data_IF_175402561582
#
_entry.id   IF_175402561582
#
_cell.length_a   1.000
_cell.length_b   1.000
_cell.length_c   1.000
_cell.angle_alpha   90.00
_cell.angle_beta   90.00
_cell.angle_gamma   90.00
#
_symmetry.space_group_name_H-M   'P 1'
#
loop_
_entity.id
_entity.type
_entity.pdbx_description
1 polymer ?
#
# COMPACT_ATOMS: atom_id res chain seq x y z
N UNK A 1 7.01 -25.33 -25.08
CA UNK A 1 7.77 -26.22 -24.10
C UNK A 1 8.46 -25.07 -23.76
N UNK A 2 8.50 -24.61 -22.22
CA UNK A 2 9.06 -23.36 -21.58
C UNK A 2 10.42 -24.18 -21.35
N UNK A 3 11.49 -22.83 -21.77
CA UNK A 3 12.53 -22.83 -21.98
C UNK A 3 13.26 -23.40 -20.41
N UNK A 4 14.20 -24.68 -20.40
CA UNK A 4 14.72 -25.66 -18.87
C UNK A 4 15.82 -24.57 -18.20
N UNK A 5 16.10 -23.13 -18.60
CA UNK A 5 17.29 -22.11 -18.10
C UNK A 5 16.50 -21.20 -17.27
N UNK A 6 15.47 -21.36 -16.56
CA UNK A 6 15.11 -20.53 -15.48
C UNK A 6 14.83 -20.99 -14.24
N UNK A 7 15.39 -22.36 -14.23
CA UNK A 7 15.34 -23.50 -12.66
C UNK A 7 16.72 -23.37 -11.74
N UNK A 8 17.39 -22.82 -11.89
CA UNK A 8 19.10 -22.33 -11.58
C UNK A 8 19.06 -21.27 -10.69
N UNK A 9 18.67 -20.18 -10.71
CA UNK A 9 18.83 -19.28 -10.61
C UNK A 9 18.54 -18.74 -8.67
N UNK A 10 19.64 -18.16 -8.18
CA UNK A 10 19.28 -17.82 -6.66
C UNK A 10 17.74 -16.89 -6.72
N UNK A 11 16.54 -16.75 -5.95
CA UNK A 11 15.75 -16.23 -5.78
C UNK A 11 15.92 -14.30 -5.54
N UNK A 12 17.36 -14.17 -4.77
CA UNK A 12 17.54 -12.93 -4.72
C UNK A 12 18.16 -12.81 -6.46
N UNK A 13 18.62 -13.45 -6.98
CA UNK A 13 19.18 -12.81 -8.32
C UNK A 13 17.86 -13.23 -9.62
N UNK A 14 17.31 -13.76 -9.66
CA UNK A 14 15.80 -13.88 -10.05
C UNK A 14 14.79 -12.63 -9.64
N UNK A 15 14.88 -11.75 -8.31
CA UNK A 15 14.23 -10.82 -8.09
C UNK A 15 14.57 -9.10 -8.68
N UNK A 16 16.52 -9.36 -8.86
CA UNK A 16 16.96 -8.26 -9.61
C UNK A 16 16.82 -8.75 -10.90
N UNK A 17 16.36 -9.52 -11.46
CA UNK A 17 16.11 -9.89 -12.81
C UNK A 17 14.71 -9.38 -13.33
N UNK A 18 13.98 -9.26 -11.93
CA UNK A 18 12.53 -9.36 -12.25
C UNK A 18 11.98 -8.13 -12.10
N UNK A 19 12.55 -6.81 -11.51
CA UNK A 19 12.31 -5.60 -10.97
C UNK A 19 13.85 -4.56 -10.85
N UNK A 20 14.68 -4.69 -11.66
CA UNK A 20 15.89 -3.51 -12.27
C UNK A 20 14.83 -2.54 -11.64
N UNK A 21 16.27 -1.37 -10.81
CA UNK A 21 15.92 -0.27 -9.91
C UNK A 21 15.39 0.79 -11.24
N UNK A 22 15.69 0.40 -12.48
CA UNK A 22 15.37 1.06 -14.01
C UNK A 22 14.08 0.76 -14.42
N UNK A 23 13.24 -0.69 -14.26
CA UNK A 23 11.96 -0.97 -14.61
C UNK A 23 11.32 -0.39 -14.71
N UNK A 24 10.33 -0.05 -15.91
CA UNK A 24 8.90 0.17 -15.76
C UNK A 24 8.19 0.64 -14.16
N UNK A 25 7.86 -0.94 -14.12
CA UNK A 25 7.25 -1.22 -12.81
C UNK A 25 7.78 -0.15 -11.29
N UNK A 26 9.26 0.03 -11.13
CA UNK A 26 9.88 0.58 -10.24
C UNK A 26 9.70 2.14 -10.29
N UNK A 27 9.81 2.54 -11.61
CA UNK A 27 9.52 4.26 -11.88
C UNK A 27 8.25 4.72 -11.62
N UNK A 28 7.22 3.46 -11.51
CA UNK A 28 5.56 3.95 -11.28
C UNK A 28 5.65 3.87 -9.92
N UNK A 29 6.23 2.92 -9.10
CA UNK A 29 6.08 2.61 -7.49
C UNK A 29 6.76 4.20 -6.85
N UNK A 30 7.51 4.65 -7.53
CA UNK A 30 8.99 5.59 -7.08
C UNK A 30 7.79 6.90 -7.58
N UNK A 31 6.77 7.22 -8.05
CA UNK A 31 5.82 8.23 -8.74
C UNK A 31 4.82 7.88 -7.70
N UNK A 32 4.17 6.78 -7.87
CA UNK A 32 3.11 6.62 -6.98
C UNK A 32 3.68 6.98 -5.44
N UNK A 33 4.41 6.82 -4.75
CA UNK A 33 5.23 7.06 -3.45
C UNK A 33 5.44 8.69 -3.37
N UNK A 34 5.61 9.40 -4.53
CA UNK A 34 6.10 10.99 -4.13
C UNK A 34 4.65 11.61 -4.39
N UNK A 35 3.60 10.72 -4.92
CA UNK A 35 2.43 12.01 -4.68
C UNK A 35 1.75 11.57 -3.94
N UNK A 36 1.73 9.88 -3.04
CA UNK A 36 1.42 10.11 -1.90
C UNK A 36 1.63 11.04 -0.41
N UNK A 37 3.02 11.29 -1.23
CA UNK A 37 4.11 11.90 0.10
C UNK A 37 3.61 13.27 -0.07
N UNK A 38 3.07 13.76 -0.52
CA UNK A 38 2.65 15.33 -1.14
C UNK A 38 0.85 15.46 -0.62
N UNK A 39 0.57 14.12 -0.53
CA UNK A 39 -0.69 13.87 0.42
C UNK A 39 -0.19 14.02 1.83
N UNK A 40 -0.46 15.69 2.20
CA UNK A 40 -0.43 15.58 3.82
C UNK A 40 -1.74 14.98 4.61
N UNK A 41 -0.53 13.82 5.19
CA UNK A 41 -1.49 13.03 6.10
C UNK A 41 -0.93 13.17 7.67
N UNK A 42 -0.68 14.09 7.93
CA UNK A 42 0.41 14.56 9.26
C UNK A 42 -1.04 14.08 10.39
N UNK A 43 -0.91 13.46 11.29
CA UNK A 43 -2.04 12.74 12.96
C UNK A 43 -0.59 12.94 13.60
N UNK A 44 -1.64 14.13 14.86
CA UNK A 44 -2.75 14.51 14.58
C UNK A 44 -2.83 16.05 13.54
N UNK A 45 -3.60 16.14 13.04
CA UNK A 45 -5.09 15.61 13.32
C UNK A 45 -5.73 14.81 12.76
N UNK A 46 -4.93 14.11 11.03
CA UNK A 46 -5.19 13.36 10.54
C UNK A 46 -5.39 14.31 9.40
N UNK A 47 -5.95 13.38 8.21
CA UNK A 47 -6.62 13.69 6.50
C UNK A 47 -6.35 12.52 5.63
N UNK A 48 -6.46 11.19 6.07
CA UNK A 48 -6.10 10.04 5.33
C UNK A 48 -6.84 9.71 4.22
N UNK A 49 -8.10 10.48 4.22
CA UNK A 49 -9.16 9.99 2.87
C UNK A 49 -8.62 10.22 1.85
N UNK A 50 -8.12 11.93 1.17
CA UNK A 50 -7.62 11.93 0.13
C UNK A 50 -6.28 11.00 -0.55
N UNK A 51 -5.70 10.58 0.16
CA UNK A 51 -4.47 9.19 0.09
C UNK A 51 -5.12 8.24 -0.01
N UNK A 52 -6.47 7.73 0.69
CA UNK A 52 -7.18 6.45 0.16
C UNK A 52 -7.79 6.65 -1.28
N UNK A 53 -8.69 7.18 -1.10
CA UNK A 53 -9.16 7.92 -2.71
C UNK A 53 -7.99 7.63 -4.03
N UNK A 54 -6.69 8.42 -3.67
CA UNK A 54 -5.52 8.43 -4.78
C UNK A 54 -5.17 6.88 -5.03
N UNK A 55 -4.70 5.92 -3.60
CA UNK A 55 -5.26 4.07 -4.08
C UNK A 55 -6.25 3.71 -4.35
N UNK A 56 -7.31 4.05 -4.07
CA UNK A 56 -8.55 3.62 -4.59
C UNK A 56 -8.39 3.85 -6.18
N UNK A 57 -8.19 5.41 -6.90
CA UNK A 57 -7.66 5.33 -8.25
C UNK A 57 -7.70 4.54 -9.49
N UNK A 58 -6.20 4.44 -8.42
CA UNK A 58 -4.89 3.20 -8.94
C UNK A 58 -5.73 1.86 -9.14
N UNK A 59 -6.27 1.39 -8.27
CA UNK A 59 -7.21 -0.18 -8.10
C UNK A 59 -8.12 0.32 -9.26
N UNK A 60 -9.15 0.92 -8.77
CA UNK A 60 -10.00 1.07 -9.91
C UNK A 60 -9.74 1.04 -11.33
N UNK A 61 -8.33 1.70 -11.79
CA UNK A 61 -7.78 1.41 -13.23
C UNK A 61 -7.36 0.55 -13.88
N UNK A 62 -6.90 -0.60 -12.76
CA UNK A 62 -6.30 -2.00 -13.06
C UNK A 62 -7.53 -2.98 -12.82
N UNK A 63 -8.65 -2.82 -12.43
CA UNK A 63 -10.03 -3.56 -12.89
C UNK A 63 -10.33 -4.03 -11.26
N UNK A 64 -9.82 -3.73 -10.46
CA UNK A 64 -10.73 -4.45 -9.00
C UNK A 64 -11.54 -3.83 -8.74
N UNK A 65 -12.61 -4.64 -8.32
CA UNK A 65 -14.12 -4.54 -8.27
C UNK A 65 -14.44 -3.61 -6.88
N UNK A 66 -14.17 -4.53 -5.86
CA UNK A 66 -14.28 -4.49 -4.46
C UNK A 66 -13.41 -3.53 -3.76
N UNK A 67 -13.72 -2.10 -3.54
CA UNK A 67 -13.24 -1.24 -3.12
C UNK A 67 -13.61 -0.27 -2.15
N UNK A 68 -13.84 -0.15 -1.05
CA UNK A 68 -14.24 0.69 -0.11
C UNK A 68 -13.42 1.86 0.98
N UNK A 69 -13.32 3.24 0.81
CA UNK A 69 -13.03 3.72 1.77
C UNK A 69 -14.33 3.95 2.81
N UNK A 70 -13.79 3.57 4.46
CA UNK A 70 -14.80 3.42 5.30
C UNK A 70 -14.15 4.58 6.48
N UNK A 71 -14.22 6.12 6.37
CA UNK A 71 -14.58 6.65 7.51
C UNK A 71 -14.75 6.37 9.08
N UNK A 72 -13.91 6.48 9.95
CA UNK A 72 -14.15 6.54 11.57
C UNK A 72 -14.90 7.75 12.10
N UNK A 73 -14.46 8.94 10.97
CA UNK A 73 -14.59 10.37 11.37
C UNK A 73 -14.36 11.01 9.91
N UNK A 74 -14.46 12.18 9.99
CA UNK A 74 -14.93 13.23 8.07
C UNK A 74 -13.52 12.99 8.05
N UNK A 75 -12.72 12.80 7.07
CA UNK A 75 -11.42 12.58 6.33
C UNK A 75 -10.53 11.94 7.38
N UNK A 76 -11.24 10.78 8.18
CA UNK A 76 -10.13 9.78 8.70
C UNK A 76 -10.50 8.72 7.77
N UNK A 77 -10.51 8.09 6.96
CA UNK A 77 -10.54 7.35 5.77
C UNK A 77 -9.38 6.15 5.58
N UNK A 78 -9.82 4.69 5.86
CA UNK A 78 -9.31 3.47 5.10
C UNK A 78 -10.13 2.70 4.60
N UNK A 79 -9.20 2.47 3.17
CA UNK A 79 -9.42 2.02 2.26
C UNK A 79 -8.96 0.51 2.48
N UNK A 80 -10.08 -0.29 2.10
CA UNK A 80 -10.06 -1.84 1.94
C UNK A 80 -10.75 -2.04 0.33
N UNK A 81 -9.31 -3.38 -0.24
CA UNK A 81 -9.95 -3.65 -1.16
C UNK A 81 -9.68 -4.69 -1.10
N UNK A 82 -10.83 -5.99 -1.08
CA UNK A 82 -10.40 -7.51 -1.67
C UNK A 82 -10.58 -8.02 -2.73
N UNK A 83 -9.27 -8.12 -3.14
CA UNK A 83 -9.38 -9.40 -4.32
C UNK A 83 -9.77 -10.65 -3.71
N UNK A 84 -10.73 -10.88 -4.40
CA UNK A 84 -11.47 -12.27 -4.74
C UNK A 84 -10.66 -13.74 -4.82
N UNK A 85 -10.76 -14.81 -4.27
CA UNK A 85 -9.67 -15.75 -4.70
C UNK A 85 -11.09 -16.64 -5.12
N UNK A 86 -10.72 -17.37 -6.17
CA UNK A 86 -11.01 -18.61 -7.03
C UNK A 86 -11.33 -19.95 -6.27
N UNK A 87 -10.32 -20.21 -4.87
CA UNK A 87 -11.28 -21.29 -4.13
C UNK A 87 -11.57 -20.58 -2.30
N UNK A 88 -13.10 -20.44 -2.06
CA UNK A 88 -13.56 -20.43 -1.24
C UNK A 88 -12.75 -20.85 0.45
N UNK A 89 -12.30 -21.89 0.01
CA UNK A 89 -11.41 -22.72 1.21
C UNK A 89 -9.78 -22.17 1.44
N UNK A 90 -9.52 -21.80 0.41
CA UNK A 90 -8.04 -21.40 0.20
C UNK A 90 -7.69 -20.15 1.42
N UNK A 91 -6.59 -20.44 1.80
CA UNK A 91 -6.25 -19.25 3.15
C UNK A 91 -6.22 -18.14 2.26
N UNK A 92 -6.66 -16.71 2.88
CA UNK A 92 -6.47 -14.81 2.95
C UNK A 92 -5.45 -14.68 3.44
N UNK A 93 -5.08 -13.41 3.02
CA UNK A 93 -4.21 -12.48 3.13
C UNK A 93 -4.37 -11.10 3.19
N UNK A 94 -3.94 -10.46 4.15
CA UNK A 94 -4.55 -9.10 4.18
C UNK A 94 -2.52 -8.72 4.53
N UNK A 95 -2.39 -7.65 3.13
CA UNK A 95 -1.54 -6.51 3.36
C UNK A 95 -1.73 -5.33 3.96
N UNK A 96 -1.52 -4.90 5.33
CA UNK A 96 -1.56 -3.76 6.55
C UNK A 96 -0.69 -2.66 6.11
N UNK A 97 -1.23 -1.68 6.08
CA UNK A 97 -0.31 -0.05 5.81
C UNK A 97 -1.36 0.65 6.54
N UNK A 98 -0.68 1.93 6.72
CA UNK A 98 -1.14 3.29 7.69
C UNK A 98 -0.67 3.96 6.31
N UNK A 99 -1.78 4.96 6.19
CA UNK A 99 -1.60 6.49 5.34
C UNK A 99 -1.30 7.77 6.35
N UNK A 100 -1.47 7.83 7.37
CA UNK A 100 -0.93 8.85 8.40
C UNK A 100 0.39 8.85 8.48
N UNK A 101 0.78 10.24 8.72
CA UNK A 101 2.39 10.25 9.30
C UNK A 101 2.54 10.95 10.58
N UNK A 102 3.78 10.83 11.67
CA UNK A 102 3.98 11.68 12.76
C UNK A 102 4.11 13.33 11.73
N UNK A 103 4.04 14.23 12.38
CA UNK A 103 4.41 15.75 12.50
C UNK A 103 5.95 15.38 11.68
N UNK A 104 6.03 17.02 10.81
CA UNK A 104 7.27 17.28 10.31
C UNK A 104 7.90 18.42 10.45
N UNK A 105 8.57 19.28 11.22
CA UNK A 105 8.80 19.99 11.24
C UNK A 105 9.94 20.47 10.29
N UNK A 106 9.67 21.35 9.23
CA UNK A 106 10.51 21.62 8.27
C UNK A 106 11.24 22.48 8.21
N UNK A 107 11.90 22.84 9.32
CA UNK A 107 13.18 23.80 10.22
C UNK A 107 14.55 22.83 10.08
N UNK A 108 14.29 21.56 10.59
CA UNK A 108 14.61 19.95 10.49
C UNK A 108 15.12 19.63 9.48
N UNK A 109 14.40 19.86 8.27
CA UNK A 109 14.89 19.11 6.83
C UNK A 109 15.75 19.77 5.94
N UNK A 110 16.35 19.11 5.22
CA UNK A 110 16.85 19.50 3.68
C UNK A 110 15.86 20.24 3.08
N UNK A 111 14.86 19.81 2.84
CA UNK A 111 13.79 19.69 1.21
C UNK A 111 12.59 19.65 2.14
N UNK A 112 11.94 20.68 1.71
CA UNK A 112 9.93 20.26 2.05
C UNK A 112 9.59 19.17 2.76
N UNK A 113 9.21 18.52 3.96
CA UNK A 113 9.16 16.99 4.19
C UNK A 113 8.16 16.54 3.87
N UNK A 114 6.97 17.26 2.56
CA UNK A 114 5.98 16.69 1.66
C UNK A 114 6.26 17.15 0.10
N UNK A 115 7.43 17.44 -0.01
CA UNK A 115 8.08 17.10 -1.45
C UNK A 115 7.67 16.57 -2.28
N UNK A 116 7.84 15.40 -1.62
CA UNK A 116 8.28 13.81 -2.77
C UNK A 116 9.00 13.83 -4.04
N UNK A 117 10.25 14.66 -3.64
CA UNK A 117 11.39 14.70 -4.57
C UNK A 117 11.77 13.52 -4.51
N UNK A 118 11.60 13.28 -5.90
CA UNK A 118 12.54 11.64 -6.44
C UNK A 118 13.91 11.97 -7.41
N UNK A 119 14.75 11.59 -6.63
CA UNK A 119 16.17 11.57 -7.27
C UNK A 119 16.46 10.85 -7.76
N UNK A 120 17.87 10.13 -8.21
CA UNK A 120 18.52 8.99 -8.48
C UNK A 120 18.84 7.97 -7.10
N UNK A 121 18.95 8.17 -6.44
CA UNK A 121 19.36 7.56 -5.33
C UNK A 121 18.30 7.48 -4.39
N UNK A 122 17.29 8.47 -4.21
CA UNK A 122 16.19 9.01 -3.05
C UNK A 122 14.85 9.18 -3.27
N UNK A 123 14.20 9.18 -2.63
CA UNK A 123 12.72 9.63 -2.81
C UNK A 123 12.36 10.23 -1.73
N UNK A 124 12.71 11.76 -1.44
CA UNK A 124 12.80 12.56 -0.07
C UNK A 124 10.86 13.14 0.47
N UNK A 125 10.64 12.40 1.66
CA UNK A 125 9.47 13.14 2.26
C UNK A 125 9.17 12.23 3.74
N UNK A 126 8.63 12.75 4.39
CA UNK A 126 7.64 11.86 5.27
C UNK A 126 6.42 10.96 4.74
N UNK A 127 6.95 9.86 5.80
CA UNK A 127 5.91 8.92 5.12
C UNK A 127 6.98 7.97 3.93
N UNK A 128 7.96 8.49 3.47
CA UNK A 128 8.96 7.53 2.85
C UNK A 128 9.37 6.22 3.15
N UNK A 129 9.39 6.23 4.41
CA UNK A 129 9.72 4.85 5.03
C UNK A 129 8.65 4.31 5.79
N UNK A 130 8.01 5.45 7.02
CA UNK A 130 7.41 4.98 7.72
C UNK A 130 5.40 5.65 7.01
N UNK A 131 4.96 4.93 6.71
CA UNK A 131 4.77 3.90 6.38
C UNK A 131 4.21 3.70 4.56
N UNK A 132 3.88 4.89 4.36
CA UNK A 132 3.90 4.82 2.45
C UNK A 132 4.69 4.02 1.93
N UNK A 133 6.29 3.95 2.22
CA UNK A 133 7.29 3.06 1.79
C UNK A 133 7.05 1.54 1.52
N UNK A 134 5.98 1.12 2.36
CA UNK A 134 5.25 -0.20 2.76
C UNK A 134 4.25 -0.01 1.98
N UNK A 135 3.51 0.87 1.74
CA UNK A 135 2.16 0.64 1.66
C UNK A 135 2.38 0.57 -0.08
N UNK A 136 3.34 1.15 -0.57
CA UNK A 136 3.34 1.58 -1.89
C UNK A 136 3.84 0.02 -2.62
N UNK A 137 4.87 -0.33 -2.50
CA UNK A 137 5.09 -2.21 -2.40
C UNK A 137 3.94 -2.97 -2.47
N UNK A 138 3.27 -2.80 -1.81
CA UNK A 138 1.84 -3.76 -1.38
C UNK A 138 1.10 -3.34 -2.39
N UNK A 139 0.37 -2.26 -2.40
CA UNK A 139 -0.59 -1.78 -3.75
C UNK A 139 0.28 -2.54 -5.23
N UNK A 140 1.65 -1.76 -5.45
CA UNK A 140 1.78 -2.34 -6.41
C UNK A 140 2.26 -3.65 -6.97
N UNK A 141 2.23 -4.93 -5.84
CA UNK A 141 2.52 -5.78 -5.89
C UNK A 141 1.00 -6.74 -6.66
N UNK A 142 -0.13 -5.94 -5.75
CA UNK A 142 -1.25 -6.39 -6.47
C UNK A 142 -1.87 -5.99 -7.89
N UNK A 143 -1.40 -4.70 -7.86
CA UNK A 143 -1.37 -4.05 -9.46
C UNK A 143 -0.65 -4.90 -10.74
N UNK A 144 0.58 -5.39 -10.26
CA UNK A 144 1.38 -6.33 -11.12
C UNK A 144 1.03 -7.25 -11.61
N UNK A 145 0.24 -8.15 -10.29
CA UNK A 145 0.01 -9.40 -10.48
C UNK A 145 -1.50 -9.06 -11.41
N UNK A 146 -2.44 -8.40 -11.09
CA UNK A 146 -3.45 -7.95 -12.17
C UNK A 146 -2.76 -8.12 -13.31
N UNK A 147 -2.18 -7.23 -13.68
CA UNK A 147 -1.68 -7.11 -14.78
C UNK A 147 -1.03 -8.09 -15.64
N UNK A 148 -0.29 -8.95 -14.69
CA UNK A 148 0.07 -10.09 -15.74
C UNK A 148 -0.97 -11.55 -15.79
N UNK A 149 -2.01 -10.98 -15.41
CA UNK A 149 -3.22 -12.39 -15.60
C UNK A 149 -3.56 -12.85 -14.37
N UNK A 150 -3.03 -12.52 -13.04
CA UNK A 150 -2.76 -13.66 -11.99
C UNK A 150 -4.34 -13.95 -11.87
N UNK A 151 -4.27 -14.46 -10.66
CA UNK A 151 -5.86 -15.09 -9.95
C UNK A 151 -5.30 -15.77 -8.52
N UNK A 152 -5.53 -15.32 -7.52
CA UNK A 152 -5.23 -15.59 -6.03
C UNK A 152 -6.13 -16.67 -5.62
N UNK A 153 -5.83 -17.61 -5.51
CA UNK A 153 -6.57 -18.89 -5.01
C UNK A 153 -7.46 -18.14 -3.91
N UNK A 154 -7.11 -17.83 -2.42
CA UNK A 154 -7.59 -17.57 -1.91
C UNK A 154 -7.37 -15.77 -1.79
N UNK A 155 -8.47 -15.34 -0.84
CA UNK A 155 -8.60 -13.76 -0.77
C UNK A 155 -7.10 -13.10 -0.65
N UNK A 156 -6.55 -12.11 -1.63
CA UNK A 156 -5.98 -11.17 -1.38
C UNK A 156 -5.97 -9.73 -0.32
N UNK A 157 -6.63 -9.27 0.69
CA UNK A 157 -6.62 -7.78 0.59
C UNK A 157 -5.50 -6.56 0.96
N UNK A 158 -5.90 -5.72 0.26
CA UNK A 158 -5.43 -4.15 0.53
C UNK A 158 -5.83 -3.25 1.93
N UNK A 159 -5.42 -3.27 2.96
CA UNK A 159 -5.76 -2.48 3.87
C UNK A 159 -5.00 -1.25 4.46
N UNK A 160 -5.15 0.05 3.64
CA UNK A 160 -4.91 0.87 4.11
C UNK A 160 -5.35 1.88 5.15
N UNK A 161 -4.98 1.80 6.58
CA UNK A 161 -5.83 2.36 7.20
C UNK A 161 -5.13 3.69 7.64
N UNK A 162 -6.13 4.92 8.41
CA UNK A 162 -6.07 5.88 8.93
C UNK A 162 -5.39 5.70 10.92
N UNK A 163 -5.02 6.50 11.14
CA UNK A 163 -4.74 6.60 12.87
C UNK A 163 -3.99 5.77 13.72
N UNK A 164 -2.69 5.22 12.84
CA UNK A 164 -1.85 3.96 13.21
C UNK A 164 -1.10 5.01 14.18
N UNK A 165 -0.24 5.82 13.91
CA UNK A 165 0.21 7.36 14.55
C UNK A 165 -0.19 7.69 15.73
N UNK A 166 -1.41 7.60 16.22
CA UNK A 166 -1.87 8.38 17.00
C UNK A 166 -2.71 7.15 17.79
N UNK A 167 -2.43 5.68 17.80
CA UNK A 167 -3.11 4.32 18.55
C UNK A 167 -4.13 4.01 17.70
N UNK A 168 -4.11 4.28 16.63
CA UNK A 168 -5.37 3.20 15.59
C UNK A 168 -6.54 3.24 16.24
N UNK A 169 -6.88 3.70 16.87
CA UNK A 169 -8.79 3.31 17.44
C UNK A 169 -9.38 4.17 16.27
N UNK A 170 -8.95 4.72 15.50
CA UNK A 170 -9.94 5.37 14.97
C UNK A 170 -9.67 4.57 13.33
N UNK A 171 -8.46 4.26 13.51
CA UNK A 171 -8.30 3.13 11.95
C UNK A 171 -8.69 1.53 12.46
N UNK A 172 -7.52 0.72 12.36
CA UNK A 172 -7.62 -0.58 12.57
C UNK A 172 -8.77 -1.22 13.56
N UNK A 173 -8.65 -0.09 14.66
CA UNK A 173 -9.14 -0.82 15.97
C UNK A 173 -10.83 -0.46 15.93
N UNK A 174 -11.28 0.74 14.46
CA UNK A 174 -12.84 0.85 14.05
C UNK A 174 -12.83 -0.11 13.40
N UNK A 175 -12.24 -0.49 12.37
CA UNK A 175 -12.43 -1.64 11.54
C UNK A 175 -13.03 -2.94 12.16
N UNK A 176 -11.69 -3.45 13.25
CA UNK A 176 -12.29 -4.84 13.80
C UNK A 176 -13.62 -4.69 14.93
N UNK A 177 -14.15 -3.41 15.53
CA UNK A 177 -15.27 -3.61 16.06
C UNK A 177 -16.00 -3.17 15.12
N UNK A 178 -16.45 -2.09 14.12
CA UNK A 178 -17.42 -1.95 12.97
C UNK A 178 -17.98 -2.77 11.81
N UNK A 179 -16.50 -3.58 11.30
CA UNK A 179 -16.01 -4.06 10.13
C UNK A 179 -15.88 -5.40 9.58
N UNK A 180 -15.27 -6.11 11.20
CA UNK A 180 -14.90 -7.07 10.80
C UNK A 180 -14.65 -8.18 9.80
N UNK A 181 -15.79 -8.14 9.65
CA UNK A 181 -16.47 -9.22 8.19
C UNK A 181 -15.84 -8.82 7.10
N UNK A 182 -14.88 -7.27 6.64
CA UNK A 182 -14.48 -7.11 5.81
C UNK A 182 -12.56 -6.85 5.99
N UNK A 183 -12.45 -7.52 7.74
CA UNK A 183 -10.62 -7.47 7.70
C UNK A 183 -10.53 -9.04 8.03
N UNK A 184 -11.11 -9.50 8.53
CA UNK A 184 -11.33 -11.03 9.11
C UNK A 184 -10.41 -12.29 7.76
N UNK A 185 -9.16 -12.63 7.72
CA UNK A 185 -8.59 -13.27 7.29
C UNK A 185 -7.78 -13.69 8.32
N UNK A 186 -6.91 -14.63 7.33
CA UNK A 186 -6.06 -15.89 8.02
C UNK A 186 -4.51 -15.61 8.23
N UNK A 187 -4.06 -14.83 7.18
CA UNK A 187 -3.11 -14.21 7.70
C UNK A 187 -2.97 -12.38 7.69
N UNK A 188 -1.93 -11.98 7.88
CA UNK A 188 -1.37 -10.40 7.92
C UNK A 188 -0.28 -10.37 8.29
N UNK A 189 0.31 -9.37 7.37
CA UNK A 189 1.53 -8.54 7.28
C UNK A 189 1.14 -7.23 7.26
N UNK A 190 2.00 -7.00 8.03
CA UNK A 190 2.11 -5.32 8.52
C UNK A 190 3.81 -4.66 8.52
N UNK A 191 4.25 -3.19 8.56
CA UNK A 191 5.25 -2.87 9.36
C UNK A 191 5.47 -3.06 10.77
N UNK A 192 6.39 -3.75 11.24
CA UNK A 192 7.01 -3.77 12.58
C UNK A 192 8.68 -3.38 12.81
#
# INVERSE_FOLDING_TARGET
MPNKKIAEKDEKELFKLMFPVDSPVVKEACEILSDLIKIDTTNPPGNETPAAEYCKRLLEKEGFENIEIIESEPGRGSLICRWKGSDPNAKSLLLLAHLDVVPADPTNWERDPFCGDVTDQYIWGRGALDCKGILVPELMAAIYLKREGYNPKGDLVLCFTSDEEAGGELGVGYLIRNHFDKVNVDYVINEG
#
